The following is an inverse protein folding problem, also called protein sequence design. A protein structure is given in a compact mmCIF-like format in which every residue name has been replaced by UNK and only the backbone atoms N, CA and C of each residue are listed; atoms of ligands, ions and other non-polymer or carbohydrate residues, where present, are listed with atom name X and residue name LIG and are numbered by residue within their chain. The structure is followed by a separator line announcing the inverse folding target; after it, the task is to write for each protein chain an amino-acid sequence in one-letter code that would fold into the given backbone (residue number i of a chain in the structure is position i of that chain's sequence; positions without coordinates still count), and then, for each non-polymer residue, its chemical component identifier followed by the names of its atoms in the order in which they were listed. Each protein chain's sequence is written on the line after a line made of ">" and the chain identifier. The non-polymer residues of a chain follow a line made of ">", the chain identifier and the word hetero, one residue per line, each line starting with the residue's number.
data_IF_050023723340
#
_entry.id   IF_050023723340
#
_cell.length_a   1.000
_cell.length_b   1.000
_cell.length_c   1.000
_cell.angle_alpha   90.00
_cell.angle_beta   90.00
_cell.angle_gamma   90.00
#
_symmetry.space_group_name_H-M   'P 1'
#
loop_
_entity.id
_entity.type
_entity.pdbx_description
1 polymer ?
#
# COMPACT_ATOMS: atom_id res chain seq x y z
N UNK A 1 -10.35 17.11 16.99
CA UNK A 1 -10.79 16.58 15.90
C UNK A 1 -9.70 16.05 14.89
N UNK A 2 -10.03 14.56 14.71
CA UNK A 2 -9.20 14.09 14.22
C UNK A 2 -9.57 13.72 12.96
N UNK A 3 -10.11 13.86 11.20
CA UNK A 3 -10.36 13.56 10.46
C UNK A 3 -9.91 11.96 9.58
N UNK A 4 -11.31 11.17 9.44
CA UNK A 4 -10.86 10.03 8.90
C UNK A 4 -11.82 10.36 7.55
N UNK A 5 -11.29 9.23 7.03
CA UNK A 5 -11.81 9.23 4.88
C UNK A 5 -12.91 7.83 5.40
N UNK A 6 -13.96 7.61 5.03
CA UNK A 6 -14.88 6.79 4.76
C UNK A 6 -14.55 6.04 3.32
N UNK A 7 -13.97 4.65 3.48
CA UNK A 7 -14.22 4.09 2.67
C UNK A 7 -15.16 2.99 2.78
N UNK A 8 -15.51 1.70 1.82
CA UNK A 8 -16.10 0.50 1.60
C UNK A 8 -16.13 0.04 2.75
N UNK A 9 -14.90 0.05 3.41
CA UNK A 9 -14.63 -1.10 4.48
C UNK A 9 -14.46 -0.46 5.84
N UNK A 10 -15.09 0.70 5.90
CA UNK A 10 -15.43 1.58 7.29
C UNK A 10 -16.26 0.68 7.99
N UNK A 11 -16.20 0.87 9.50
CA UNK A 11 -17.12 0.15 10.14
C UNK A 11 -18.40 0.72 10.59
N UNK A 12 -18.61 2.28 9.95
CA UNK A 12 -19.43 2.93 9.82
C UNK A 12 -20.60 2.10 8.83
N UNK A 13 -19.96 1.83 7.52
CA UNK A 13 -20.71 1.25 6.46
C UNK A 13 -20.97 -0.60 7.17
N UNK A 14 -20.53 -1.41 7.47
CA UNK A 14 -20.70 -2.67 8.35
C UNK A 14 -22.10 -3.10 8.02
N UNK A 15 -23.05 -2.09 8.06
CA UNK A 15 -24.44 -2.17 8.60
C UNK A 15 -25.17 -2.19 7.07
N UNK A 16 -24.20 -1.42 6.41
CA UNK A 16 -24.76 -1.40 4.77
C UNK A 16 -24.75 0.15 4.69
N UNK A 17 -25.80 0.59 3.35
CA UNK A 17 -25.67 2.33 3.42
C UNK A 17 -25.98 3.37 4.78
N UNK A 18 -25.01 4.10 5.53
CA UNK A 18 -24.99 5.21 5.99
C UNK A 18 -26.26 5.97 6.33
N UNK A 19 -26.92 6.67 6.72
CA UNK A 19 -28.08 7.87 6.88
C UNK A 19 -27.44 8.44 7.56
N UNK A 20 -27.73 10.03 6.99
CA UNK A 20 -26.76 11.24 7.44
C UNK A 20 -28.32 12.28 7.19
N UNK A 21 -27.75 13.18 8.34
CA UNK A 21 -28.80 14.18 8.54
C UNK A 21 -28.01 15.18 8.53
N UNK A 22 -28.65 16.50 7.89
CA UNK A 22 -27.83 17.67 7.80
C UNK A 22 -28.90 18.70 7.74
N UNK A 23 -28.21 20.28 8.12
CA UNK A 23 -28.80 21.26 8.76
C UNK A 23 -28.91 22.43 8.24
N UNK A 24 -27.01 22.77 7.91
CA UNK A 24 -26.94 23.50 7.82
C UNK A 24 -25.66 23.71 6.10
N UNK A 25 -26.03 24.58 5.31
CA UNK A 25 -24.80 24.22 4.54
C UNK A 25 -24.91 22.97 3.23
N UNK A 26 -26.58 22.52 3.29
CA UNK A 26 -26.73 21.40 2.87
C UNK A 26 -26.33 21.05 1.18
N UNK A 27 -25.86 20.85 0.73
CA UNK A 27 -25.72 20.34 -1.04
C UNK A 27 -26.98 19.90 -1.44
N UNK A 28 -27.78 20.24 -2.54
CA UNK A 28 -28.70 19.88 -3.60
C UNK A 28 -27.96 18.79 -4.28
N UNK A 29 -29.16 17.70 -4.48
CA UNK A 29 -28.50 16.84 -5.51
C UNK A 29 -28.76 17.16 -6.96
N UNK A 30 -27.92 16.51 -7.80
CA UNK A 30 -28.05 16.61 -9.14
C UNK A 30 -27.82 18.33 -9.50
N UNK A 31 -27.01 18.44 -8.81
CA UNK A 31 -26.47 20.23 -9.05
C UNK A 31 -26.37 20.73 -10.21
N UNK A 32 -27.05 21.53 -10.58
CA UNK A 32 -27.24 21.89 -12.26
C UNK A 32 -26.46 22.86 -12.40
N UNK A 33 -26.03 23.05 -14.19
CA UNK A 33 -24.87 24.54 -14.21
C UNK A 33 -25.08 25.39 -14.05
N UNK A 34 -26.19 26.55 -13.21
CA UNK A 34 -26.66 27.34 -12.43
C UNK A 34 -26.90 27.54 -11.26
N UNK A 35 -26.82 26.73 -10.55
CA UNK A 35 -26.93 26.20 -8.97
C UNK A 35 -25.17 25.89 -9.17
N UNK A 36 -24.08 25.61 -10.04
CA UNK A 36 -22.58 25.00 -9.69
C UNK A 36 -22.13 26.62 -10.01
N UNK A 37 -22.18 27.57 -11.09
CA UNK A 37 -21.87 28.86 -10.76
C UNK A 37 -22.03 29.85 -10.46
N UNK A 38 -23.07 29.81 -9.44
CA UNK A 38 -24.28 30.38 -8.53
C UNK A 38 -24.60 32.00 -9.58
N UNK A 39 -25.73 31.60 -10.37
CA UNK A 39 -25.95 32.54 -11.42
C UNK A 39 -27.54 32.72 -11.60
N UNK A 40 -28.41 33.15 -12.07
CA UNK A 40 -29.64 33.49 -12.17
C UNK A 40 -30.29 33.28 -10.96
N UNK A 41 -29.67 34.00 -9.38
CA UNK A 41 -30.01 33.94 -8.28
C UNK A 41 -29.99 32.27 -7.75
N UNK A 42 -29.74 31.28 -8.76
CA UNK A 42 -29.59 30.18 -8.08
C UNK A 42 -27.96 29.36 -7.01
N UNK A 43 -28.29 28.86 -6.08
CA UNK A 43 -27.58 27.78 -5.40
C UNK A 43 -26.99 26.87 -4.99
N UNK A 44 -26.13 25.91 -4.95
CA UNK A 44 -25.92 24.42 -4.95
C UNK A 44 -26.73 23.92 -3.42
N UNK A 45 -26.95 25.05 -2.68
CA UNK A 45 -27.24 24.95 -1.32
C UNK A 45 -28.59 24.47 -0.90
N UNK A 46 -29.42 24.17 -0.43
CA UNK A 46 -30.58 24.42 0.19
C UNK A 46 -30.65 25.98 1.40
N UNK A 47 -31.63 26.55 1.81
CA UNK A 47 -31.40 27.44 2.80
C UNK A 47 -31.48 26.68 4.20
N UNK A 48 -30.35 27.29 5.29
CA UNK A 48 -30.13 26.94 5.80
C UNK A 48 -31.40 26.45 7.65
N UNK A 49 -31.27 25.49 7.96
CA UNK A 49 -32.70 24.83 8.99
C UNK A 49 -32.85 26.29 10.01
N UNK A 50 -34.27 26.21 10.36
CA UNK A 50 -34.67 27.50 11.02
C UNK A 50 -34.98 26.40 12.44
N UNK A 51 -35.85 25.50 12.24
CA UNK A 51 -36.01 24.44 12.92
C UNK A 51 -35.51 22.90 12.66
N UNK A 52 -36.26 21.73 13.13
CA UNK A 52 -35.37 20.30 13.12
C UNK A 52 -36.84 19.85 11.91
N UNK A 53 -37.70 19.87 11.93
CA UNK A 53 -38.40 19.78 10.76
C UNK A 53 -37.30 20.07 9.29
N UNK A 54 -36.48 21.28 8.80
CA UNK A 54 -36.29 21.24 8.03
C UNK A 54 -34.97 20.50 7.41
N UNK A 55 -34.57 19.33 8.29
CA UNK A 55 -33.90 18.56 8.28
C UNK A 55 -33.46 18.12 6.55
N UNK A 56 -32.04 17.72 6.14
CA UNK A 56 -31.92 17.21 4.89
C UNK A 56 -31.83 15.72 5.24
N UNK A 57 -32.18 14.65 4.72
CA UNK A 57 -31.86 13.08 5.00
C UNK A 57 -31.20 12.44 3.59
N UNK A 58 -29.83 12.33 3.89
CA UNK A 58 -28.88 12.11 2.87
C UNK A 58 -28.86 10.32 3.51
N UNK A 59 -28.58 10.09 2.01
CA UNK A 59 -27.76 8.20 2.21
C UNK A 59 -26.41 8.08 1.72
N UNK A 60 -25.54 7.85 2.30
CA UNK A 60 -24.29 7.55 1.48
C UNK A 60 -24.16 5.95 1.23
N UNK A 61 -23.88 6.02 -0.25
CA UNK A 61 -24.48 4.19 -0.39
C UNK A 61 -23.28 3.64 -0.78
N UNK A 62 -23.24 2.74 0.22
CA UNK A 62 -22.13 2.11 0.33
C UNK A 62 -21.63 0.94 -1.09
N UNK A 63 -22.37 1.12 -1.75
CA UNK A 63 -22.04 0.58 -3.42
C UNK A 63 -21.38 0.99 -4.11
N UNK A 64 -21.61 2.45 -4.30
CA UNK A 64 -21.20 3.58 -5.17
C UNK A 64 -20.25 4.80 -4.47
N UNK A 65 -20.50 4.19 -3.12
CA UNK A 65 -19.28 5.85 -2.35
C UNK A 65 -19.92 6.93 -2.77
N UNK A 66 -21.13 7.35 -2.81
CA UNK A 66 -21.49 8.33 -3.19
C UNK A 66 -22.94 8.99 -1.87
N UNK A 67 -22.94 10.16 -1.82
CA UNK A 67 -23.60 10.58 -0.89
C UNK A 67 -24.94 10.68 -1.68
N UNK A 68 -26.34 10.68 -1.08
CA UNK A 68 -27.41 10.56 -2.38
C UNK A 68 -28.56 11.51 -1.75
N UNK A 69 -29.24 11.91 -2.21
CA UNK A 69 -30.55 13.05 -1.57
C UNK A 69 -31.85 12.52 -2.63
N UNK A 70 -32.45 11.97 -2.11
CA UNK A 70 -34.03 11.54 -2.63
C UNK A 70 -33.46 10.37 -4.31
N UNK A 71 -32.46 9.81 -4.04
CA UNK A 71 -32.09 8.82 -4.96
C UNK A 71 -31.50 9.36 -6.14
N UNK A 72 -31.06 10.78 -6.21
CA UNK A 72 -30.22 11.26 -6.41
C UNK A 72 -28.78 11.72 -6.35
N UNK A 73 -27.24 11.46 -6.85
CA UNK A 73 -25.99 11.74 -6.45
C UNK A 73 -25.99 13.06 -5.97
N UNK A 74 -25.74 13.60 -4.75
CA UNK A 74 -25.27 14.74 -4.64
C UNK A 74 -23.45 15.32 -5.27
N UNK A 75 -23.86 15.32 -6.48
CA UNK A 75 -22.51 15.63 -7.42
C UNK A 75 -23.11 17.22 -8.14
N UNK A 76 -22.27 17.18 -9.01
CA UNK A 76 -22.47 18.13 -10.14
C UNK A 76 -23.24 16.96 -11.46
N UNK A 77 -24.65 17.54 -11.93
CA UNK A 77 -25.23 16.68 -12.70
C UNK A 77 -24.40 16.55 -14.30
N UNK A 78 -24.49 15.46 -15.12
CA UNK A 78 -23.73 15.11 -15.78
C UNK A 78 -23.74 16.14 -17.00
N UNK A 79 -22.40 16.71 -17.65
CA UNK A 79 -21.59 17.84 -18.48
C UNK A 79 -21.96 18.89 -17.95
N UNK A 80 -21.91 18.99 -16.36
CA UNK A 80 -22.07 20.42 -15.64
C UNK A 80 -20.70 20.76 -15.26
N UNK A 81 -20.16 22.30 -15.61
CA UNK A 81 -18.82 23.14 -15.48
C UNK A 81 -18.98 23.81 -14.77
N UNK A 82 -18.05 23.72 -14.02
CA UNK A 82 -17.66 25.19 -12.76
C UNK A 82 -16.77 26.28 -13.47
N UNK A 83 -17.07 27.62 -14.79
CA UNK A 83 -16.54 29.04 -14.82
C UNK A 83 -16.14 29.14 -14.23
N UNK A 84 -16.75 29.83 -12.77
CA UNK A 84 -16.31 30.72 -12.03
C UNK A 84 -17.35 30.99 -11.00
N UNK A 85 -16.82 31.67 -9.96
CA UNK A 85 -17.82 31.99 -8.25
C UNK A 85 -17.27 30.98 -7.50
N UNK A 86 -18.11 30.79 -6.19
CA UNK A 86 -17.62 30.00 -5.13
C UNK A 86 -17.30 28.75 -5.52
N UNK A 87 -17.47 28.31 -5.78
CA UNK A 87 -17.56 26.90 -6.62
C UNK A 87 -16.76 26.16 -7.43
N UNK A 88 -15.68 27.04 -8.23
CA UNK A 88 -14.58 26.36 -8.71
C UNK A 88 -13.28 25.98 -7.87
N UNK A 89 -13.54 25.49 -6.22
CA UNK A 89 -13.18 24.80 -5.27
C UNK A 89 -13.38 23.77 -4.64
N UNK A 90 -14.91 23.58 -5.67
CA UNK A 90 -15.81 22.51 -5.02
C UNK A 90 -17.00 23.34 -4.28
N UNK A 91 -17.32 22.05 -3.91
CA UNK A 91 -18.69 21.99 -2.67
C UNK A 91 -18.55 21.33 -1.91
N UNK A 92 -18.98 21.73 -0.52
CA UNK A 92 -18.90 21.09 0.11
C UNK A 92 -20.26 20.86 1.42
N UNK A 93 -20.77 19.81 1.97
CA UNK A 93 -21.87 20.31 2.78
C UNK A 93 -21.42 20.56 4.29
N UNK A 94 -22.40 21.40 4.62
CA UNK A 94 -21.74 21.31 6.59
C UNK A 94 -21.81 20.28 7.37
N UNK A 95 -21.75 20.63 8.54
CA UNK A 95 -21.70 18.98 9.35
C UNK A 95 -23.18 18.18 9.12
N UNK A 96 -23.12 16.84 8.90
CA UNK A 96 -23.59 16.01 8.62
C UNK A 96 -23.88 15.00 9.98
N UNK A 97 -25.02 14.67 10.34
CA UNK A 97 -24.91 13.81 11.52
C UNK A 97 -25.52 12.02 11.61
N UNK A 98 -24.98 11.53 11.90
CA UNK A 98 -25.44 9.67 11.83
C UNK A 98 -26.80 9.47 12.58
N UNK A 99 -27.28 10.10 14.03
CA UNK A 99 -28.15 11.08 14.04
C UNK A 99 -29.00 12.09 14.32
N UNK A 100 -30.87 11.84 14.00
CA UNK A 100 -31.04 13.21 13.57
C UNK A 100 -31.06 14.05 15.15
N UNK A 101 -31.22 15.22 15.30
CA UNK A 101 -30.76 16.06 16.10
C UNK A 101 -32.29 16.11 16.87
N UNK A 102 -32.23 16.54 18.09
CA UNK A 102 -33.67 16.86 19.38
C UNK A 102 -33.68 18.34 19.21
N UNK A 103 -32.44 19.16 19.09
CA UNK A 103 -32.87 20.69 18.70
C UNK A 103 -31.10 20.85 18.17
N UNK A 104 -31.83 22.19 17.16
CA UNK A 104 -30.59 22.58 16.47
C UNK A 104 -28.94 23.33 17.35
N UNK A 105 -29.26 23.64 19.07
CA UNK A 105 -28.67 23.76 19.57
C UNK A 105 -27.38 22.83 20.00
N UNK A 106 -27.96 21.13 19.69
CA UNK A 106 -27.03 20.39 19.70
C UNK A 106 -25.97 19.82 19.32
N UNK A 107 -25.98 20.93 17.74
CA UNK A 107 -24.83 20.29 16.66
C UNK A 107 -23.47 20.96 17.46
N UNK A 108 -23.36 22.13 18.43
CA UNK A 108 -22.42 21.98 19.10
C UNK A 108 -21.44 21.18 20.22
N UNK A 109 -22.22 20.29 20.45
CA UNK A 109 -22.08 18.89 21.33
C UNK A 109 -21.81 17.40 20.52
N UNK A 110 -22.15 17.53 19.12
CA UNK A 110 -21.45 16.29 18.45
C UNK A 110 -20.27 16.34 18.25
N UNK A 111 -19.82 14.56 19.42
CA UNK A 111 -17.99 14.34 18.65
C UNK A 111 -18.02 13.76 17.41
N UNK A 112 -18.78 13.66 16.72
CA UNK A 112 -18.64 12.78 15.54
C UNK A 112 -19.62 13.79 14.96
N UNK A 113 -18.87 14.28 13.31
CA UNK A 113 -19.66 14.66 12.42
C UNK A 113 -18.87 14.16 10.99
N UNK A 114 -20.26 13.84 9.93
CA UNK A 114 -19.42 13.41 8.65
C UNK A 114 -19.55 14.61 7.96
N UNK A 115 -18.79 15.29 6.87
CA UNK A 115 -18.25 15.77 5.52
C UNK A 115 -18.52 15.32 4.21
N UNK A 116 -19.66 15.47 3.30
CA UNK A 116 -19.17 15.24 1.87
C UNK A 116 -18.63 16.58 1.21
N UNK A 117 -17.65 15.99 0.06
CA UNK A 117 -17.14 17.06 -0.61
C UNK A 117 -17.63 16.73 -2.02
N UNK A 118 -18.14 17.46 -3.02
CA UNK A 118 -17.81 17.32 -4.58
C UNK A 118 -17.75 18.37 -5.14
N UNK A 119 -17.06 18.10 -6.65
CA UNK A 119 -16.97 19.48 -7.70
C UNK A 119 -15.77 19.15 -9.01
N UNK A 120 -15.52 19.75 -9.65
CA UNK A 120 -14.84 19.62 -10.45
C UNK A 120 -13.34 19.29 -11.11
N UNK A 121 -12.82 19.68 -9.52
CA UNK A 121 -11.14 19.68 -9.55
C UNK A 121 -10.82 17.96 -8.78
N UNK A 122 -9.56 17.30 -9.32
CA UNK A 122 -9.75 16.07 -8.63
C UNK A 122 -9.21 15.62 -7.25
N UNK A 123 -9.44 17.00 -6.13
CA UNK A 123 -9.35 16.82 -5.15
C UNK A 123 -10.55 16.68 -4.78
N UNK A 124 -11.61 17.15 -5.51
CA UNK A 124 -12.69 17.35 -5.19
C UNK A 124 -13.57 15.63 -5.83
N UNK A 125 -13.07 14.54 -6.28
CA UNK A 125 -13.47 13.59 -6.47
C UNK A 125 -12.27 12.18 -5.67
N UNK A 126 -13.43 11.74 -5.72
CA UNK A 126 -12.83 9.95 -5.14
C UNK A 126 -12.16 9.05 -6.33
N UNK A 127 -11.16 8.60 -6.37
CA UNK A 127 -10.67 7.40 -7.02
C UNK A 127 -10.01 6.18 -6.41
N UNK A 128 -10.77 5.25 -6.72
CA UNK A 128 -10.57 3.73 -6.23
C UNK A 128 -10.56 2.92 -7.33
N UNK A 129 -10.14 1.93 -6.98
CA UNK A 129 -10.49 0.31 -7.88
C UNK A 129 -11.50 -0.14 -7.57
N UNK A 130 -11.99 -1.18 -8.14
CA UNK A 130 -13.17 -2.52 -7.68
C UNK A 130 -12.61 -3.49 -8.65
N UNK A 131 -12.62 -4.40 -7.29
CA UNK A 131 -12.24 -5.94 -7.65
C UNK A 131 -13.05 -6.77 -8.44
N UNK A 132 -12.99 -8.51 -9.48
CA UNK A 132 -14.25 -8.81 -9.86
C UNK A 132 -15.60 -9.36 -9.57
N UNK A 133 -15.20 -9.02 -8.75
CA UNK A 133 -16.75 -9.27 -7.57
C UNK A 133 -17.54 -8.03 -7.12
N UNK A 134 -16.85 -6.80 -7.99
CA UNK A 134 -17.53 -5.49 -7.82
C UNK A 134 -17.61 -4.69 -6.65
N UNK A 135 -16.84 -5.16 -5.42
CA UNK A 135 -16.01 -4.44 -4.24
C UNK A 135 -15.25 -3.70 -4.44
N UNK A 136 -15.11 -2.10 -3.54
CA UNK A 136 -13.78 -1.91 -3.96
C UNK A 136 -12.95 -2.16 -2.78
N UNK A 137 -11.66 -2.19 -3.47
CA UNK A 137 -10.37 -2.77 -2.86
C UNK A 137 -10.07 -1.21 -2.00
N UNK A 138 -9.65 -1.90 -0.73
CA UNK A 138 -8.96 -0.61 0.26
C UNK A 138 -7.93 -1.28 0.52
N UNK A 139 -7.06 0.09 0.51
CA UNK A 139 -5.59 0.54 -0.03
C UNK A 139 -5.47 0.78 1.64
N UNK A 140 -4.25 -0.56 2.15
CA UNK A 140 -3.17 0.22 3.33
C UNK A 140 -2.16 1.33 2.75
N UNK A 141 -2.17 2.08 3.77
CA UNK A 141 -1.34 2.87 3.54
C UNK A 141 0.18 2.99 3.72
N UNK A 142 1.07 3.33 2.81
CA UNK A 142 2.21 2.58 3.07
C UNK A 142 3.08 2.52 3.98
N UNK A 143 3.62 1.23 4.74
CA UNK A 143 3.83 1.52 6.03
C UNK A 143 5.53 2.14 6.38
N UNK A 144 5.29 3.18 6.84
CA UNK A 144 6.29 4.07 7.59
C UNK A 144 6.94 3.48 8.62
N UNK A 145 8.03 2.78 8.50
CA UNK A 145 9.19 2.53 9.51
C UNK A 145 10.46 3.57 10.23
N UNK A 146 10.61 4.37 11.32
CA UNK A 146 11.56 4.87 11.66
C UNK A 146 12.39 3.55 12.43
N UNK A 147 13.60 4.02 11.86
CA UNK A 147 14.65 3.26 11.72
C UNK A 147 15.87 4.01 12.15
N UNK A 148 16.76 3.56 13.17
CA UNK A 148 18.23 4.16 13.38
C UNK A 148 19.24 2.94 12.78
N UNK A 149 20.04 3.15 12.02
CA UNK A 149 21.34 2.33 12.22
C UNK A 149 22.21 2.11 13.11
N UNK A 150 22.45 1.37 13.61
CA UNK A 150 23.64 1.16 14.56
C UNK A 150 25.06 0.28 13.79
N UNK A 151 26.02 1.14 14.03
CA UNK A 151 27.41 0.44 13.43
C UNK A 151 28.36 1.18 14.08
N UNK A 152 29.61 0.36 13.96
CA UNK A 152 30.56 1.13 15.13
C UNK A 152 30.78 2.58 14.83
N UNK A 153 30.89 3.01 15.88
CA UNK A 153 31.23 4.54 16.04
C UNK A 153 31.66 5.37 14.99
N UNK A 154 32.61 5.04 14.17
CA UNK A 154 33.44 5.54 13.28
C UNK A 154 33.01 5.51 11.48
N UNK A 155 31.67 4.85 11.48
CA UNK A 155 31.23 4.21 9.89
C UNK A 155 30.27 5.68 9.67
N UNK A 156 30.08 5.68 8.55
CA UNK A 156 29.44 6.53 7.72
C UNK A 156 27.91 6.94 8.12
N UNK A 157 26.95 6.06 8.66
CA UNK A 157 25.89 5.66 9.07
C UNK A 157 25.29 5.63 10.30
N UNK A 158 26.92 5.36 11.39
CA UNK A 158 26.34 4.96 12.59
C UNK A 158 25.23 6.40 13.73
N UNK A 159 24.33 5.97 14.12
CA UNK A 159 23.24 6.25 14.90
C UNK A 159 22.31 7.45 13.89
N UNK A 160 22.42 7.35 12.92
CA UNK A 160 21.40 8.11 11.84
C UNK A 160 20.38 7.37 11.63
N UNK A 161 19.35 8.07 11.85
CA UNK A 161 18.19 8.17 11.41
C UNK A 161 17.36 7.69 9.95
N UNK A 162 16.80 7.20 9.73
CA UNK A 162 16.08 6.69 8.83
C UNK A 162 14.66 6.52 8.36
N UNK A 163 13.62 6.85 7.51
CA UNK A 163 12.61 6.34 7.37
C UNK A 163 12.27 5.27 5.95
N UNK A 164 12.15 4.09 6.43
CA UNK A 164 12.06 3.03 5.68
C UNK A 164 10.39 2.86 5.30
N UNK A 165 10.16 2.69 3.82
CA UNK A 165 8.85 2.25 3.41
C UNK A 165 8.81 1.53 3.02
N UNK A 166 7.58 0.16 3.19
CA UNK A 166 6.99 -0.69 2.68
C UNK A 166 5.73 -0.96 1.84
N UNK A 167 6.46 -1.24 0.78
CA UNK A 167 5.21 -0.50 -0.22
C UNK A 167 4.15 -2.00 -0.18
N UNK A 168 4.44 -3.13 0.18
CA UNK A 168 3.88 -4.35 0.49
C UNK A 168 4.44 -5.23 -0.73
N UNK A 169 5.24 -5.03 -1.46
CA UNK A 169 6.49 -5.80 -2.10
C UNK A 169 7.69 -5.47 -1.26
N UNK A 170 8.21 -4.12 -1.32
CA UNK A 170 9.48 -4.39 -1.09
C UNK A 170 9.99 -2.96 0.12
N UNK A 171 11.09 -2.81 0.68
CA UNK A 171 11.39 -2.15 1.70
C UNK A 171 12.22 -1.33 1.17
N UNK A 172 11.99 0.27 1.21
CA UNK A 172 12.38 1.31 0.62
C UNK A 172 12.94 2.30 1.92
N UNK A 173 14.06 3.41 0.87
CA UNK A 173 14.81 3.89 2.02
C UNK A 173 15.74 3.58 2.79
N UNK A 174 16.39 2.75 2.17
CA UNK A 174 18.35 2.53 2.47
C UNK A 174 18.71 3.40 1.15
N UNK A 175 19.45 4.19 1.55
CA UNK A 175 20.30 4.85 1.07
C UNK A 175 21.48 4.10 0.18
N UNK A 176 21.23 4.54 -1.38
CA UNK A 176 22.50 3.36 -2.31
C UNK A 176 23.38 4.57 -2.55
N UNK A 177 24.65 4.11 -2.59
CA UNK A 177 26.24 4.67 -3.03
C UNK A 177 26.81 3.56 -4.03
N UNK A 178 27.35 4.59 -5.05
CA UNK A 178 27.91 3.85 -5.82
C UNK A 178 29.01 3.65 -5.75
N UNK A 179 29.51 2.10 -6.00
CA UNK A 179 31.59 1.88 -5.97
C UNK A 179 32.02 2.70 -7.11
N UNK A 180 33.23 3.69 -6.71
CA UNK A 180 33.75 4.18 -8.14
C UNK A 180 34.73 3.23 -8.65
N UNK A 181 35.17 2.25 -8.50
CA UNK A 181 35.88 1.04 -8.53
C UNK A 181 34.48 0.05 -9.92
N UNK A 182 33.67 0.05 -9.66
CA UNK A 182 33.33 -1.24 -10.35
C UNK A 182 31.60 -0.19 -11.51
N UNK A 183 31.53 0.90 -10.80
CA UNK A 183 30.21 1.80 -11.09
C UNK A 183 29.13 1.27 -10.65
N UNK A 184 29.04 0.16 -9.63
CA UNK A 184 27.76 -0.10 -9.29
C UNK A 184 27.20 0.37 -7.79
N UNK A 185 25.79 0.59 -7.80
CA UNK A 185 25.18 1.40 -7.10
C UNK A 185 24.85 0.12 -6.06
N UNK A 186 25.10 0.23 -4.87
CA UNK A 186 24.88 -0.40 -3.66
C UNK A 186 24.21 -0.14 -2.85
N UNK A 187 23.15 -0.88 -1.70
CA UNK A 187 22.99 -0.44 -0.56
C UNK A 187 24.01 0.14 0.35
N UNK A 188 23.94 1.58 1.09
CA UNK A 188 25.16 1.83 1.61
C UNK A 188 25.15 1.38 3.22
N UNK A 189 24.02 0.51 3.56
CA UNK A 189 24.40 -0.67 4.37
C UNK A 189 23.54 -1.57 4.56
N UNK A 190 23.62 -2.91 5.25
CA UNK A 190 22.25 -3.99 5.47
C UNK A 190 22.08 -3.38 6.92
N UNK A 191 20.45 -3.92 6.86
CA UNK A 191 19.84 -4.18 8.10
C UNK A 191 19.82 -5.42 8.21
N UNK A 192 20.00 -6.48 9.17
CA UNK A 192 20.17 -7.10 9.61
C UNK A 192 18.70 -8.19 9.56
N UNK A 193 18.80 -9.28 8.57
CA UNK A 193 17.11 -10.13 9.40
C UNK A 193 17.23 -10.42 10.43
N UNK A 194 16.00 -9.73 11.13
CA UNK A 194 15.20 -10.30 12.59
C UNK A 194 14.99 -8.51 13.26
N UNK A 195 15.70 -7.29 12.74
CA UNK A 195 15.41 -6.36 13.09
C UNK A 195 14.18 -6.46 13.32
N UNK A 196 14.00 -5.52 14.51
CA UNK A 196 12.49 -5.26 15.46
C UNK A 196 12.49 -3.54 15.32
N UNK A 197 11.30 -2.94 14.51
CA UNK A 197 11.29 -2.00 14.73
C UNK A 197 9.64 -2.02 15.23
N UNK A 198 9.32 -1.13 16.29
CA UNK A 198 7.99 -0.57 16.93
C UNK A 198 7.63 0.48 16.07
N UNK A 199 5.65 0.48 15.49
CA UNK A 199 5.20 1.74 15.63
C UNK A 199 3.86 1.82 15.63
N UNK A 200 3.63 2.65 17.08
CA UNK A 200 2.34 2.05 17.62
C UNK A 200 2.64 1.67 18.69
N UNK A 201 1.53 0.60 18.60
CA UNK A 201 1.85 -0.72 19.50
C UNK A 201 1.70 -1.83 18.42
N UNK A 202 2.10 -2.05 17.32
CA UNK A 202 2.66 -2.94 16.87
C UNK A 202 4.10 -2.82 16.38
N UNK A 203 4.87 -4.57 16.11
CA UNK A 203 6.18 -4.54 16.26
C UNK A 203 6.40 -5.10 15.04
N UNK A 204 6.85 -4.77 14.09
CA UNK A 204 7.55 -5.44 12.62
C UNK A 204 8.79 -5.76 13.11
N UNK A 205 9.27 -7.26 12.08
CA UNK A 205 10.10 -7.90 11.69
C UNK A 205 11.07 -7.60 10.22
N UNK A 206 11.99 -6.84 10.46
CA UNK A 206 12.15 -6.94 8.83
C UNK A 206 13.16 -8.22 8.28
N UNK A 207 12.70 -8.28 7.19
CA UNK A 207 13.35 -10.01 6.42
C UNK A 207 14.14 -9.82 5.29
N UNK A 208 15.57 -9.92 5.13
CA UNK A 208 15.83 -9.68 3.78
C UNK A 208 15.36 -11.04 3.19
N UNK A 209 14.84 -10.83 2.03
CA UNK A 209 14.40 -12.00 0.93
C UNK A 209 15.38 -12.30 0.19
N UNK A 210 16.47 -11.37 -0.55
CA UNK A 210 17.04 -11.45 -1.96
C UNK A 210 18.56 -10.78 -1.14
N UNK A 211 19.79 -11.76 -1.42
CA UNK A 211 20.95 -10.79 -0.78
C UNK A 211 21.91 -11.04 -1.88
N UNK A 212 22.80 -9.94 -2.06
CA UNK A 212 23.97 -10.42 -2.63
C UNK A 212 25.41 -10.65 -2.03
N UNK A 213 26.23 -11.01 -2.20
CA UNK A 213 27.19 -11.77 -1.32
C UNK A 213 28.56 -11.33 -2.42
N UNK A 214 29.50 -10.72 -1.49
CA UNK A 214 30.79 -10.26 -2.12
C UNK A 214 31.93 -11.01 -1.35
N UNK A 215 32.91 -11.51 -2.41
CA UNK A 215 33.84 -12.47 -1.44
C UNK A 215 34.92 -11.20 -1.42
N UNK A 216 35.39 -11.79 -0.06
CA UNK A 216 36.42 -10.74 0.23
C UNK A 216 38.12 -11.11 -0.67
N UNK A 217 38.69 -10.40 -1.53
CA UNK A 217 39.98 -10.56 -1.54
C UNK A 217 40.73 -11.15 -0.58
N UNK A 218 41.32 -11.55 -0.92
CA UNK A 218 43.07 -12.46 0.02
C UNK A 218 44.13 -12.14 -0.56
N UNK A 219 44.84 -12.04 0.03
CA UNK A 219 46.43 -11.85 -0.45
C UNK A 219 47.41 -12.43 -0.63
N UNK A 220 46.87 -14.05 -0.48
CA UNK A 220 47.18 -15.20 -1.17
C UNK A 220 45.90 -16.62 -0.91
N UNK A 221 45.53 -16.96 -1.63
CA UNK A 221 44.55 -18.32 -2.15
C UNK A 221 45.16 -19.32 -0.94
N UNK A 222 46.64 -19.54 -0.63
CA UNK A 222 47.21 -20.62 -0.27
C UNK A 222 46.62 -20.33 1.52
N UNK A 223 46.78 -18.70 2.03
CA UNK A 223 46.27 -18.14 3.33
C UNK A 223 45.12 -18.56 3.95
N UNK A 224 44.10 -18.78 3.20
CA UNK A 224 42.76 -19.60 3.26
C UNK A 224 42.27 -21.08 3.05
N UNK A 225 43.24 -22.08 1.90
CA UNK A 225 43.20 -23.45 2.05
C UNK A 225 43.43 -23.64 2.92
N UNK A 226 44.66 -23.63 3.66
CA UNK A 226 45.35 -24.04 4.55
C UNK A 226 44.39 -23.68 5.77
N UNK A 227 43.17 -22.68 6.37
CA UNK A 227 42.66 -22.54 7.34
C UNK A 227 41.09 -23.51 7.18
N UNK A 228 40.51 -23.62 6.15
CA UNK A 228 39.07 -24.27 5.62
C UNK A 228 39.80 -25.67 5.43
N UNK A 229 40.94 -26.60 5.59
CA UNK A 229 40.74 -27.89 5.48
C UNK A 229 40.49 -28.17 4.41
N UNK A 230 40.75 -27.38 3.16
CA UNK A 230 40.90 -27.79 1.32
C UNK A 230 42.26 -28.20 1.13
N UNK A 231 43.16 -29.15 2.69
CA UNK A 231 44.36 -29.34 2.03
C UNK A 231 44.26 -30.80 1.51
N UNK A 232 44.75 -31.10 0.48
CA UNK A 232 45.06 -31.87 0.02
C UNK A 232 46.60 -32.31 0.60
N UNK A 233 46.57 -32.87 2.23
CA UNK A 233 48.14 -33.33 2.66
C UNK A 233 48.42 -33.84 1.63
N UNK A 234 48.83 -34.55 0.79
CA UNK A 234 49.51 -35.37 -0.59
C UNK A 234 49.50 -34.13 -1.70
N UNK A 235 51.15 -34.24 -1.87
CA UNK A 235 51.66 -33.75 -3.12
C UNK A 235 50.76 -34.40 -4.26
N UNK A 236 49.70 -34.02 -5.25
CA UNK A 236 48.96 -34.71 -6.29
C UNK A 236 50.61 -34.90 -7.44
N UNK A 237 51.25 -36.10 -7.20
CA UNK A 237 51.81 -36.58 -8.39
C UNK A 237 51.27 -36.64 -9.25
N UNK A 238 51.46 -36.44 -10.54
CA UNK A 238 51.27 -36.53 -12.08
C UNK A 238 51.50 -38.28 -12.08
N UNK A 239 49.86 -38.84 -12.43
CA UNK A 239 50.00 -40.36 -12.57
C UNK A 239 51.22 -40.71 -13.40
N UNK A 240 51.42 -41.84 -12.51
CA UNK A 240 52.89 -42.68 -13.35
C UNK A 240 52.70 -43.32 -14.34
N UNK A 241 51.21 -43.47 -14.53
CA UNK A 241 50.78 -44.87 -15.73
C UNK A 241 49.52 -43.60 -16.34
N UNK A 242 49.29 -44.11 -17.42
CA UNK A 242 48.36 -43.94 -18.09
C UNK A 242 46.94 -44.18 -17.75
N UNK A 243 46.04 -43.24 -18.05
CA UNK A 243 44.20 -44.01 -17.40
C UNK A 243 44.18 -45.25 -18.05
N UNK A 244 44.11 -46.25 -16.86
CA UNK A 244 43.76 -47.71 -17.14
C UNK A 244 42.13 -47.68 -16.47
N UNK A 245 41.39 -48.01 -17.58
CA UNK A 245 39.87 -48.68 -17.23
C UNK A 245 39.40 -49.29 -15.92
N UNK A 246 39.05 -48.38 -14.96
CA UNK A 246 39.07 -49.17 -13.49
C UNK A 246 37.93 -50.46 -13.50
N UNK A 247 37.81 -51.13 -14.96
CA UNK A 247 36.96 -51.99 -15.05
C UNK A 247 35.71 -52.16 -14.30
N UNK A 248 35.11 -51.22 -13.84
CA UNK A 248 33.48 -50.52 -13.26
C UNK A 248 32.44 -51.85 -14.18
N UNK A 249 33.00 -52.99 -14.95
CA UNK A 249 31.87 -53.90 -15.31
C UNK A 249 30.86 -53.22 -16.52
N UNK A 250 31.02 -54.01 -16.96
CA UNK A 250 30.20 -53.74 -18.77
C UNK A 250 28.80 -52.90 -18.39
N UNK A 251 28.74 -52.02 -19.19
CA UNK A 251 27.42 -51.39 -19.04
C UNK A 251 26.68 -51.93 -18.95
N UNK A 252 25.57 -51.96 -18.16
CA UNK A 252 24.49 -52.42 -18.02
C UNK A 252 23.14 -52.46 -19.07
N UNK A 253 22.87 -53.66 -19.65
CA UNK A 253 22.11 -53.83 -21.23
C UNK A 253 20.74 -53.60 -20.87
N UNK A 254 19.67 -51.89 -20.60
CA UNK A 254 19.05 -51.57 -20.56
C UNK A 254 17.97 -52.29 -21.60
N UNK A 255 17.52 -53.48 -21.27
CA UNK A 255 16.43 -54.32 -22.02
C UNK A 255 15.31 -53.79 -22.08
N UNK A 256 14.48 -53.12 -21.25
CA UNK A 256 13.06 -52.13 -20.81
C UNK A 256 13.58 -50.93 -20.69
N UNK A 257 12.50 -50.02 -21.42
CA UNK A 257 11.96 -48.44 -20.96
C UNK A 257 12.13 -48.32 -19.45
N UNK A 258 12.64 -47.52 -19.19
CA UNK A 258 12.24 -46.93 -17.71
C UNK A 258 10.92 -46.52 -17.05
N UNK A 259 11.09 -47.09 -15.85
CA UNK A 259 9.90 -47.76 -15.50
C UNK A 259 9.43 -46.27 -14.76
N UNK A 260 10.05 -45.27 -15.03
CA UNK A 260 10.04 -43.87 -14.22
C UNK A 260 10.30 -42.54 -15.01
N UNK A 261 9.80 -41.92 -15.68
CA UNK A 261 10.26 -40.75 -16.44
C UNK A 261 9.69 -39.28 -15.19
N UNK A 262 10.35 -38.24 -15.53
CA UNK A 262 10.47 -37.19 -14.47
C UNK A 262 9.17 -37.59 -13.27
N UNK A 263 10.07 -38.40 -12.60
CA UNK A 263 9.50 -38.69 -10.99
C UNK A 263 7.67 -39.81 -11.43
N UNK A 264 7.72 -40.24 -11.93
CA UNK A 264 6.45 -40.27 -12.73
C UNK A 264 6.75 -41.69 -13.14
N UNK A 265 5.40 -42.88 -12.60
CA UNK A 265 5.87 -43.93 -13.04
C UNK A 265 4.85 -44.48 -14.39
N UNK A 266 5.85 -44.89 -14.97
CA UNK A 266 5.10 -45.35 -16.58
C UNK A 266 4.20 -46.50 -15.95
N UNK A 267 3.43 -47.07 -16.77
CA UNK A 267 2.53 -47.76 -16.91
C UNK A 267 3.14 -48.62 -18.08
N UNK A 268 3.09 -50.33 -17.79
CA UNK A 268 3.62 -51.21 -18.36
C UNK A 268 2.58 -51.26 -19.54
N UNK A 269 3.24 -51.02 -21.03
CA UNK A 269 2.43 -51.47 -22.11
C UNK A 269 2.48 -52.51 -22.42
#
# INVERSE_FOLDING_TARGET
>A
WTDSTITGDSAELAGGNLTLYGYMGCLKSNITQNQANFVSSETPYFADATGIGDVKTYVFDKTSLLLTLSAQSVTLANGVTVSGGPGQWGFQCGPLFATALANLNEMGNATTTYRWNTGANSWNQLRTIKDSEGDFVAFDEPLRLPYTHDEPANTTYHNKSFTLEWTGTDLHGVPFVENQTDNRWRPGFNIPSGTLITVGNSTYKIKQLEGEQEMNEVGSPNAVIASEGFDLDVTLTAPSDDWTDPAVGAMPTVTSAPVFVDGVRQSDS
#
